data_IF_003664962597
#
_entry.id   IF_003664962597
#
_cell.length_a   1.000
_cell.length_b   1.000
_cell.length_c   1.000
_cell.angle_alpha   90.00
_cell.angle_beta   90.00
_cell.angle_gamma   90.00
#
_symmetry.space_group_name_H-M   'P 1'
#
loop_
_entity.id
_entity.type
_entity.pdbx_description
1 polymer ?
#
# COMPACT_ATOMS: atom_id res chain seq x y z
N UNK A 1 -1.94 -42.50 42.30
CA UNK A 1 -2.53 -41.52 41.01
C UNK A 1 -2.59 -41.95 39.56
N UNK A 2 -1.52 -42.78 39.65
CA UNK A 2 -1.18 -42.60 38.05
C UNK A 2 -2.42 -43.94 37.81
N UNK A 3 -2.58 -44.96 38.21
CA UNK A 3 -3.60 -45.98 38.08
C UNK A 3 -5.17 -45.49 38.09
N UNK A 4 -5.61 -44.62 38.66
CA UNK A 4 -6.31 -43.78 38.91
C UNK A 4 -6.78 -42.96 37.75
N UNK A 5 -5.41 -42.06 36.95
CA UNK A 5 -5.86 -41.30 35.73
C UNK A 5 -6.29 -42.89 34.31
N UNK A 6 -4.98 -43.47 34.44
CA UNK A 6 -5.89 -44.43 33.32
C UNK A 6 -6.48 -45.38 33.30
N UNK A 7 -7.33 -45.54 34.55
CA UNK A 7 -8.77 -45.89 34.51
C UNK A 7 -9.69 -45.18 33.88
N UNK A 8 -9.75 -43.84 33.99
CA UNK A 8 -10.54 -43.35 33.04
C UNK A 8 -10.67 -43.26 31.57
N UNK A 9 -9.67 -43.37 30.72
CA UNK A 9 -9.38 -43.57 29.78
C UNK A 9 -10.57 -45.03 29.35
N UNK A 10 -10.33 -46.02 30.02
CA UNK A 10 -11.47 -47.18 30.04
C UNK A 10 -12.75 -46.78 30.55
N UNK A 11 -13.10 -45.91 31.44
CA UNK A 11 -14.35 -45.66 31.61
C UNK A 11 -14.97 -45.14 30.37
N UNK A 12 -14.31 -44.20 29.70
CA UNK A 12 -14.49 -43.29 28.52
C UNK A 12 -15.12 -44.28 27.35
N UNK A 13 -14.44 -45.48 27.35
CA UNK A 13 -14.73 -46.21 26.12
C UNK A 13 -16.52 -46.67 26.42
N UNK A 14 -17.15 -46.69 27.79
CA UNK A 14 -18.34 -47.62 28.46
C UNK A 14 -18.82 -46.10 28.07
N UNK A 15 -18.71 -45.46 29.13
CA UNK A 15 -19.57 -43.68 29.11
C UNK A 15 -18.36 -42.63 29.60
N UNK A 16 -18.93 -42.12 28.24
CA UNK A 16 -18.29 -40.84 28.81
C UNK A 16 -18.54 -39.68 29.34
N UNK A 17 -19.56 -39.69 29.56
CA UNK A 17 -20.23 -38.65 30.77
C UNK A 17 -19.98 -39.05 32.10
N UNK A 18 -20.00 -40.19 32.34
CA UNK A 18 -19.30 -40.77 34.06
C UNK A 18 -17.91 -40.17 34.20
N UNK A 19 -16.68 -40.75 32.55
CA UNK A 19 -15.37 -40.19 32.86
C UNK A 19 -15.06 -38.90 32.99
N UNK A 20 -16.01 -37.91 32.36
CA UNK A 20 -15.90 -36.45 32.10
C UNK A 20 -16.39 -36.43 33.90
N UNK A 21 -16.54 -36.63 34.52
CA UNK A 21 -17.50 -36.47 36.30
C UNK A 21 -16.01 -37.03 36.81
N UNK A 22 -15.82 -37.99 36.59
CA UNK A 22 -14.47 -38.67 37.19
C UNK A 22 -13.19 -37.96 36.64
N UNK A 23 -12.87 -37.41 35.99
CA UNK A 23 -11.81 -36.31 35.31
C UNK A 23 -11.59 -35.55 36.06
N UNK A 24 -13.20 -34.62 36.29
CA UNK A 24 -13.45 -33.14 37.34
C UNK A 24 -13.01 -33.60 38.46
N UNK A 25 -13.27 -34.86 39.38
CA UNK A 25 -12.80 -35.31 40.39
C UNK A 25 -11.49 -35.81 40.69
N UNK A 26 -10.67 -36.46 39.68
CA UNK A 26 -10.03 -36.65 39.66
C UNK A 26 -8.89 -35.48 39.36
N UNK A 27 -9.18 -34.26 39.07
CA UNK A 27 -8.01 -33.07 39.27
C UNK A 27 -8.37 -32.64 40.66
N UNK A 28 -9.41 -32.63 41.03
CA UNK A 28 -9.64 -31.90 42.41
C UNK A 28 -8.48 -32.72 43.47
N UNK A 29 -8.80 -33.83 43.47
CA UNK A 29 -8.05 -34.92 44.21
C UNK A 29 -6.29 -34.40 43.79
N UNK A 30 -5.95 -34.38 42.63
CA UNK A 30 -4.30 -34.16 42.68
C UNK A 30 -4.51 -32.49 43.13
N UNK A 31 -5.18 -31.64 43.23
CA UNK A 31 -5.42 -30.18 43.95
C UNK A 31 -5.26 -30.63 45.25
N UNK A 32 -6.15 -31.21 46.09
CA UNK A 32 -5.99 -31.72 47.33
C UNK A 32 -4.74 -31.95 47.65
N UNK A 33 -4.53 -33.50 47.04
CA UNK A 33 -2.53 -33.66 47.21
C UNK A 33 -1.88 -33.33 47.53
N UNK A 34 -1.44 -32.11 46.00
CA UNK A 34 -0.40 -30.99 45.96
C UNK A 34 -0.74 -30.35 47.30
N UNK A 35 -1.67 -29.79 47.68
CA UNK A 35 -1.68 -29.23 49.18
C UNK A 35 -1.30 -29.65 49.96
N UNK A 36 -2.08 -31.33 50.55
CA UNK A 36 -1.96 -31.56 51.53
C UNK A 36 -0.65 -32.42 51.80
N UNK A 37 0.14 -32.67 50.89
CA UNK A 37 1.08 -33.42 51.01
C UNK A 37 2.55 -32.52 50.47
N UNK A 38 3.86 -32.05 51.43
CA UNK A 38 4.78 -31.63 50.84
C UNK A 38 5.54 -32.46 49.53
N UNK A 39 6.14 -33.34 49.63
CA UNK A 39 6.53 -34.25 48.79
C UNK A 39 5.77 -34.55 47.23
N UNK A 40 6.84 -34.18 46.29
CA UNK A 40 6.43 -34.30 44.88
C UNK A 40 5.79 -35.88 44.47
N UNK A 41 4.65 -36.53 44.11
CA UNK A 41 4.96 -37.93 43.59
C UNK A 41 6.29 -38.44 42.48
N UNK A 42 6.61 -39.55 42.81
CA UNK A 42 7.65 -40.19 42.77
C UNK A 42 8.05 -40.06 41.06
N UNK A 43 8.98 -39.79 40.25
CA UNK A 43 8.94 -39.65 38.99
C UNK A 43 8.20 -40.86 38.05
N UNK A 44 8.27 -41.82 38.60
CA UNK A 44 7.80 -42.93 38.61
C UNK A 44 6.25 -43.39 38.10
N UNK A 45 5.52 -42.47 38.98
CA UNK A 45 4.43 -42.07 38.83
C UNK A 45 3.93 -41.00 38.38
N UNK A 46 4.71 -39.81 38.02
CA UNK A 46 4.89 -38.46 37.51
C UNK A 46 5.02 -39.09 35.65
N UNK A 47 5.52 -39.84 35.16
CA UNK A 47 5.97 -40.41 33.73
C UNK A 47 4.41 -41.18 33.17
N UNK A 48 3.70 -42.18 34.14
CA UNK A 48 2.52 -42.62 33.94
C UNK A 48 1.39 -41.21 33.79
N UNK A 49 1.15 -40.62 34.97
CA UNK A 49 0.54 -39.32 34.55
C UNK A 49 0.49 -38.61 33.40
N UNK A 50 1.73 -38.80 32.90
CA UNK A 50 1.74 -37.23 31.71
C UNK A 50 1.70 -38.19 30.27
N UNK A 51 1.38 -40.08 30.47
CA UNK A 51 0.72 -40.70 29.27
C UNK A 51 -0.57 -40.90 29.60
N UNK A 52 -0.97 -40.78 30.49
CA UNK A 52 -2.35 -41.79 30.79
C UNK A 52 -3.80 -40.32 29.70
N UNK A 53 -4.58 -41.39 29.08
CA UNK A 53 -5.35 -40.25 28.53
C UNK A 53 -6.51 -39.98 29.23
N UNK A 54 -7.11 -38.71 30.06
CA UNK A 54 -7.90 -38.47 31.00
C UNK A 54 -7.92 -36.83 30.76
N UNK A 55 -7.33 -36.00 29.88
CA UNK A 55 -7.71 -34.89 29.45
C UNK A 55 -8.52 -34.77 28.57
N UNK A 56 -9.74 -34.11 28.33
CA UNK A 56 -10.94 -34.07 27.66
C UNK A 56 -10.41 -32.51 27.28
N UNK A 57 -10.30 -33.32 25.70
CA UNK A 57 -9.77 -31.50 24.77
C UNK A 57 -11.15 -30.57 24.96
N UNK A 58 -10.66 -29.12 24.67
CA UNK A 58 -11.20 -28.00 24.80
C UNK A 58 -12.00 -28.25 22.95
N UNK A 59 -13.01 -27.92 23.03
CA UNK A 59 -13.96 -27.80 21.93
C UNK A 59 -14.19 -26.96 21.48
N UNK A 60 -14.12 -26.43 20.03
CA UNK A 60 -14.09 -25.57 19.41
C UNK A 60 -15.68 -24.54 19.66
N UNK A 61 -15.24 -23.24 20.12
CA UNK A 61 -16.41 -22.30 20.21
C UNK A 61 -17.44 -22.32 19.04
N UNK A 62 -18.61 -21.99 19.01
CA UNK A 62 -20.02 -22.49 18.15
C UNK A 62 -20.00 -21.36 17.53
N UNK A 63 -18.97 -20.01 17.69
CA UNK A 63 -19.07 -18.75 16.93
C UNK A 63 -17.55 -18.46 16.25
N UNK A 64 -16.63 -19.59 16.50
CA UNK A 64 -15.09 -19.48 16.13
C UNK A 64 -15.06 -20.18 14.65
N UNK A 65 -14.42 -18.99 13.88
CA UNK A 65 -14.90 -19.05 12.61
C UNK A 65 -13.33 -19.98 12.30
N UNK A 66 -12.39 -20.06 12.67
CA UNK A 66 -11.17 -20.94 12.04
C UNK A 66 -11.45 -22.18 12.58
N UNK A 67 -10.74 -23.00 11.45
CA UNK A 67 -10.31 -24.81 11.81
C UNK A 67 -9.78 -24.82 13.19
N UNK A 68 -10.47 -25.69 14.42
CA UNK A 68 -10.00 -26.16 15.24
C UNK A 68 -9.30 -27.30 15.30
N UNK A 69 -8.18 -27.61 16.36
CA UNK A 69 -7.17 -28.49 16.12
C UNK A 69 -8.58 -29.77 16.70
N UNK A 70 -9.57 -29.98 17.77
CA UNK A 70 -10.38 -30.89 18.31
C UNK A 70 -11.81 -31.30 17.58
N UNK A 71 -11.58 -30.70 16.07
CA UNK A 71 -12.44 -30.59 15.27
C UNK A 71 -12.06 -32.43 14.29
N UNK A 72 -10.74 -32.49 14.64
CA UNK A 72 -10.08 -33.78 14.40
C UNK A 72 -10.63 -35.16 15.65
N UNK A 73 -10.66 -34.78 15.71
CA UNK A 73 -11.23 -35.98 17.23
C UNK A 73 -12.80 -36.18 17.66
N UNK A 74 -13.52 -37.32 18.21
CA UNK A 74 -14.69 -37.65 18.38
C UNK A 74 -14.97 -36.70 19.62
N UNK A 75 -16.24 -36.62 19.88
CA UNK A 75 -16.40 -35.55 20.95
C UNK A 75 -15.99 -36.13 21.99
N UNK A 76 -16.18 -37.24 22.20
CA UNK A 76 -15.63 -37.63 23.45
C UNK A 76 -14.36 -37.94 24.20
N UNK A 77 -13.26 -37.68 23.11
CA UNK A 77 -11.75 -38.68 23.04
C UNK A 77 -11.55 -37.30 24.29
N UNK A 78 -10.18 -38.27 25.35
CA UNK A 78 -9.57 -37.86 26.28
C UNK A 78 -7.97 -38.12 25.48
N UNK A 79 -7.25 -36.82 25.94
CA UNK A 79 -5.62 -36.98 25.42
C UNK A 79 -4.81 -37.12 26.86
N UNK A 80 -3.37 -37.39 26.61
CA UNK A 80 -1.96 -37.66 27.53
C UNK A 80 -1.69 -35.74 27.56
N UNK A 81 -1.72 -35.56 29.29
CA UNK A 81 -1.22 -34.11 29.47
C UNK A 81 -0.08 -33.58 28.46
N UNK A 82 0.65 -34.81 27.89
CA UNK A 82 1.81 -34.39 27.48
C UNK A 82 1.41 -34.21 25.68
N UNK A 83 0.10 -34.55 25.34
CA UNK A 83 -0.36 -34.19 23.81
C UNK A 83 -0.93 -32.99 23.89
N UNK A 84 -1.50 -31.73 24.99
CA UNK A 84 -2.32 -31.00 24.76
C UNK A 84 -1.31 -29.81 25.36
N UNK A 85 -1.93 -28.37 25.36
CA UNK A 85 -2.00 -27.55 25.61
C UNK A 85 -2.54 -26.64 26.38
N UNK A 86 -2.13 -25.89 27.33
CA UNK A 86 -3.12 -24.91 28.74
C UNK A 86 -4.01 -23.82 27.51
N UNK A 87 -5.00 -23.78 28.28
CA UNK A 87 -6.44 -23.08 27.51
C UNK A 87 -5.26 -21.20 27.50
N UNK A 88 -4.72 -20.99 28.65
CA UNK A 88 -4.22 -19.55 28.65
C UNK A 88 -3.69 -18.96 27.23
N UNK A 89 -2.80 -19.76 26.05
CA UNK A 89 -2.48 -19.08 24.65
C UNK A 89 -3.41 -20.13 23.75
N UNK A 90 -4.82 -19.94 23.96
CA UNK A 90 -5.58 -20.88 23.03
C UNK A 90 -5.67 -20.00 21.66
N UNK A 91 -5.96 -18.81 21.48
CA UNK A 91 -5.55 -17.75 20.44
C UNK A 91 -4.04 -18.21 19.73
N UNK A 92 -3.04 -18.20 19.81
CA UNK A 92 -1.92 -18.93 19.33
C UNK A 92 -1.87 -20.24 18.98
N UNK A 93 -2.45 -21.43 19.12
CA UNK A 93 -2.45 -22.54 19.63
C UNK A 93 -3.97 -23.62 18.92
N UNK A 94 -5.14 -22.55 18.95
CA UNK A 94 -6.46 -23.57 18.65
C UNK A 94 -6.54 -24.02 17.58
N UNK A 95 -5.65 -23.87 16.06
CA UNK A 95 -5.83 -24.58 15.14
C UNK A 95 -4.60 -25.33 14.59
N UNK A 96 -3.56 -25.49 15.61
CA UNK A 96 -2.40 -26.30 15.72
C UNK A 96 -2.23 -27.81 16.64
N UNK A 97 -2.94 -27.18 17.93
CA UNK A 97 -2.59 -27.68 18.94
C UNK A 97 -4.04 -27.94 19.75
N UNK A 98 -4.32 -29.49 20.15
CA UNK A 98 -5.06 -29.92 21.02
C UNK A 98 -4.84 -29.26 22.46
N UNK A 99 -6.40 -28.26 22.81
CA UNK A 99 -5.99 -27.27 24.26
C UNK A 99 -7.07 -28.11 25.28
N UNK A 100 -6.59 -27.96 26.56
CA UNK A 100 -7.09 -28.44 27.73
C UNK A 100 -8.69 -27.74 27.81
N UNK A 101 -9.72 -28.96 27.96
CA UNK A 101 -10.96 -28.43 28.33
C UNK A 101 -11.55 -28.73 29.31
N UNK A 102 -10.62 -28.38 30.54
CA UNK A 102 -11.51 -28.83 31.46
C UNK A 102 -10.28 -27.51 32.78
N UNK A 103 -11.08 -26.93 33.65
CA UNK A 103 -10.05 -26.05 34.40
C UNK A 103 -9.19 -26.62 35.33
N UNK A 104 -7.49 -26.54 35.19
CA UNK A 104 -6.50 -26.90 36.09
C UNK A 104 -5.99 -25.87 36.95
N UNK A 105 -5.55 -25.98 38.46
CA UNK A 105 -5.11 -25.18 39.41
C UNK A 105 -3.44 -24.87 38.40
N UNK A 106 -2.73 -23.75 39.26
CA UNK A 106 -1.29 -23.54 38.45
C UNK A 106 -0.46 -24.83 38.71
N UNK A 107 -0.67 -25.50 40.16
CA UNK A 107 -0.23 -26.89 40.29
C UNK A 107 -0.25 -27.95 40.19
N UNK A 108 -1.49 -27.98 39.63
CA UNK A 108 -1.60 -29.09 38.67
C UNK A 108 -1.14 -28.97 37.54
N UNK A 109 -1.24 -28.13 36.34
CA UNK A 109 -0.47 -27.22 35.85
C UNK A 109 1.26 -27.63 35.70
N UNK A 110 1.67 -27.59 36.94
CA UNK A 110 3.04 -27.86 37.01
C UNK A 110 3.55 -28.95 36.86
N UNK A 111 2.24 -30.11 37.57
CA UNK A 111 2.82 -31.36 37.88
C UNK A 111 2.60 -31.91 36.74
N UNK A 112 1.50 -31.44 35.51
CA UNK A 112 1.41 -31.64 34.44
C UNK A 112 2.33 -31.60 33.23
N UNK A 113 3.23 -31.10 33.74
CA UNK A 113 4.35 -29.99 32.86
C UNK A 113 3.78 -29.03 31.81
N UNK A 114 2.47 -28.70 32.14
CA UNK A 114 1.56 -27.57 30.84
C UNK A 114 2.35 -26.01 30.73
N UNK A 115 2.75 -25.98 32.44
CA UNK A 115 3.46 -24.92 32.32
C UNK A 115 4.73 -24.34 31.67
N UNK A 116 5.30 -25.23 31.50
CA UNK A 116 6.39 -25.57 30.27
C UNK A 116 6.50 -25.42 28.85
N UNK A 117 4.98 -25.36 28.28
CA UNK A 117 4.67 -25.51 26.79
C UNK A 117 4.21 -24.28 26.40
N UNK A 118 4.73 -23.94 25.65
CA UNK A 118 4.37 -22.39 24.95
C UNK A 118 4.39 -22.31 23.98
N UNK A 119 3.54 -21.33 23.36
CA UNK A 119 3.60 -21.31 21.88
C UNK A 119 4.75 -21.07 21.09
N UNK A 120 5.09 -21.14 19.99
CA UNK A 120 6.49 -21.24 19.37
C UNK A 120 6.32 -20.91 17.93
N UNK A 121 7.33 -19.65 17.31
CA UNK A 121 7.15 -19.33 16.12
C UNK A 121 6.46 -20.12 15.32
N UNK A 122 6.60 -21.55 15.07
CA UNK A 122 5.84 -22.38 14.19
C UNK A 122 4.49 -22.40 14.72
N UNK A 123 4.08 -22.23 15.82
CA UNK A 123 2.50 -22.10 15.77
C UNK A 123 1.73 -21.14 15.14
N UNK A 124 3.04 -19.83 15.46
CA UNK A 124 1.98 -18.74 15.31
C UNK A 124 2.31 -18.78 13.64
N UNK A 125 3.23 -19.36 12.97
CA UNK A 125 3.50 -19.30 11.39
C UNK A 125 1.90 -20.34 10.62
N UNK A 126 1.31 -21.26 11.60
CA UNK A 126 0.53 -21.76 11.44
C UNK A 126 -0.75 -21.36 11.62
N UNK A 127 -1.36 -20.64 12.94
CA UNK A 127 -2.07 -19.49 13.13
C UNK A 127 -2.63 -18.81 12.55
N UNK A 128 -1.06 -18.20 11.62
CA UNK A 128 -1.71 -16.98 10.49
C UNK A 128 -1.95 -17.25 9.71
N UNK A 129 -1.40 -18.72 9.01
CA UNK A 129 -1.79 -19.14 7.83
C UNK A 129 -3.03 -19.95 7.68
N UNK A 130 -3.79 -20.06 9.06
CA UNK A 130 -5.44 -20.28 8.63
C UNK A 130 -6.04 -19.41 8.67
N UNK A 131 -5.82 -18.26 9.69
CA UNK A 131 -6.56 -16.85 9.71
C UNK A 131 -6.68 -16.86 8.26
N UNK A 132 -5.26 -16.21 7.51
CA UNK A 132 -5.21 -15.48 5.94
C UNK A 132 -5.83 -16.41 4.95
N UNK A 133 -5.90 -17.87 4.75
CA UNK A 133 -6.59 -18.62 4.44
C UNK A 133 -8.06 -18.93 4.28
N UNK A 134 -8.63 -17.54 5.55
CA UNK A 134 -10.49 -17.52 5.98
C UNK A 134 -11.16 -16.55 4.76
N UNK A 135 -12.24 -16.66 4.61
CA UNK A 135 -12.71 -15.66 4.01
C UNK A 135 -13.65 -14.46 4.77
N UNK A 136 -12.52 -13.74 5.69
CA UNK A 136 -13.10 -12.69 6.22
C UNK A 136 -14.32 -11.85 5.79
N UNK A 137 -14.59 -11.65 5.06
CA UNK A 137 -15.09 -10.35 4.29
C UNK A 137 -16.78 -11.17 4.83
N UNK A 138 -16.78 -12.60 4.78
CA UNK A 138 -18.10 -13.21 4.41
C UNK A 138 -18.57 -13.31 6.39
N UNK A 139 -17.61 -13.26 6.99
CA UNK A 139 -18.14 -13.50 8.97
C UNK A 139 -18.78 -12.47 9.16
N UNK A 140 -19.77 -12.92 9.90
CA UNK A 140 -20.83 -12.49 10.95
C UNK A 140 -19.96 -11.79 12.23
N UNK A 141 -20.92 -10.81 12.88
CA UNK A 141 -19.88 -10.19 13.86
C UNK A 141 -19.23 -10.82 15.13
N UNK A 142 -19.68 -11.88 15.64
CA UNK A 142 -19.80 -12.43 16.60
C UNK A 142 -17.91 -13.53 16.05
N UNK A 143 -17.95 -13.72 14.97
CA UNK A 143 -16.95 -14.56 14.04
C UNK A 143 -16.04 -13.68 13.91
N UNK A 144 -16.13 -11.94 13.89
CA UNK A 144 -14.84 -10.84 13.50
C UNK A 144 -14.51 -10.65 14.55
N UNK A 145 -15.44 -10.67 15.72
CA UNK A 145 -14.27 -10.71 17.01
C UNK A 145 -13.85 -11.66 17.39
N UNK A 146 -13.93 -12.90 17.54
CA UNK A 146 -12.82 -13.98 17.64
C UNK A 146 -11.75 -13.60 16.72
N UNK A 147 -12.08 -13.60 15.66
CA UNK A 147 -10.59 -13.50 14.44
C UNK A 147 -9.86 -12.22 14.97
N UNK A 148 -10.61 -10.90 15.45
CA UNK A 148 -9.56 -9.95 15.33
C UNK A 148 -8.71 -10.44 17.18
N UNK A 149 -9.31 -10.84 17.86
CA UNK A 149 -8.79 -11.50 18.58
C UNK A 149 -7.84 -12.33 18.65
N UNK A 150 -7.44 -13.00 17.77
CA UNK A 150 -6.95 -14.53 17.54
C UNK A 150 -5.55 -13.66 16.75
N UNK A 151 -5.83 -12.60 16.17
CA UNK A 151 -4.66 -11.75 15.28
C UNK A 151 -4.40 -10.78 15.76
N UNK A 152 -4.90 -10.39 17.32
CA UNK A 152 -4.62 -9.63 18.22
C UNK A 152 -3.02 -10.11 19.13
N UNK A 153 -3.65 -11.19 19.20
CA UNK A 153 -2.22 -12.28 20.32
C UNK A 153 -1.54 -12.63 19.34
N UNK A 154 -1.54 -13.49 18.29
CA UNK A 154 -0.80 -13.18 17.09
C UNK A 154 0.61 -12.15 17.05
N UNK A 155 -0.32 -11.02 16.63
CA UNK A 155 0.43 -9.56 16.93
C UNK A 155 1.07 -9.13 17.95
N UNK A 156 0.92 -9.17 19.15
CA UNK A 156 1.39 -9.23 20.46
C UNK A 156 2.40 -10.42 20.54
N UNK A 157 2.30 -11.28 20.15
CA UNK A 157 3.73 -12.61 20.09
C UNK A 157 4.46 -12.36 19.25
N UNK A 158 4.30 -11.87 17.88
CA UNK A 158 5.25 -11.67 16.92
C UNK A 158 6.00 -10.28 17.55
N UNK A 159 5.70 -9.03 18.15
CA UNK A 159 6.20 -8.39 18.20
C UNK A 159 6.84 -8.28 19.74
N UNK A 160 6.86 -9.33 20.32
CA UNK A 160 7.86 -9.62 21.24
C UNK A 160 8.86 -10.01 20.85
N UNK A 161 8.86 -11.51 20.06
CA UNK A 161 9.45 -11.82 19.09
C UNK A 161 10.39 -11.03 18.19
N UNK A 162 9.59 -9.87 17.89
CA UNK A 162 11.40 -9.76 17.16
C UNK A 162 12.45 -9.09 17.66
N UNK A 163 12.85 -8.83 19.16
CA UNK A 163 13.73 -8.45 19.47
C UNK A 163 14.70 -9.90 19.94
N UNK A 164 14.35 -11.21 19.61
CA UNK A 164 14.81 -12.52 19.97
C UNK A 164 15.06 -13.06 18.70
N UNK A 165 13.78 -13.36 17.78
CA UNK A 165 13.90 -14.11 16.31
C UNK A 165 13.55 -13.30 15.36
N UNK A 166 13.89 -11.82 15.13
CA UNK A 166 13.57 -10.91 13.47
C UNK A 166 13.53 -11.33 12.36
N UNK A 167 14.89 -11.85 12.77
CA UNK A 167 15.37 -12.42 10.67
C UNK A 167 13.96 -13.62 10.46
N UNK A 168 13.49 -14.99 11.72
CA UNK A 168 12.85 -15.39 11.33
C UNK A 168 11.19 -14.51 10.83
N UNK A 169 11.31 -14.26 11.97
CA UNK A 169 9.75 -13.23 11.86
C UNK A 169 9.66 -12.13 10.51
N UNK A 170 10.24 -11.59 10.17
CA UNK A 170 10.88 -10.89 8.65
C UNK A 170 10.67 -11.74 7.47
N UNK A 171 11.36 -12.88 7.47
CA UNK A 171 10.96 -14.38 6.30
C UNK A 171 9.11 -14.85 6.68
N UNK A 172 8.81 -14.51 7.97
CA UNK A 172 7.39 -15.18 8.14
C UNK A 172 6.17 -14.24 7.10
N UNK A 173 6.64 -12.56 7.83
CA UNK A 173 5.85 -11.83 7.21
C UNK A 173 5.90 -11.07 5.58
N UNK A 174 6.93 -11.35 5.33
CA UNK A 174 7.49 -11.25 3.71
C UNK A 174 6.43 -11.26 2.61
N UNK A 175 6.19 -10.58 1.77
CA UNK A 175 5.01 -10.77 0.71
C UNK A 175 4.09 -11.27 1.08
N UNK A 176 3.51 -11.18 2.32
CA UNK A 176 1.98 -11.77 3.03
C UNK A 176 1.19 -10.56 2.71
N UNK A 177 -0.18 -10.42 3.05
CA UNK A 177 -1.32 -9.80 3.11
C UNK A 177 -1.36 -10.20 4.32
N UNK A 178 -0.76 -9.27 6.07
CA UNK A 178 -1.24 -9.97 6.76
C UNK A 178 -1.35 -8.85 8.17
N UNK A 179 -1.72 -7.67 7.62
CA UNK A 179 -2.62 -6.69 8.74
C UNK A 179 -3.75 -6.58 8.48
N UNK A 180 -4.84 -7.09 9.51
CA UNK A 180 -6.31 -7.23 9.34
C UNK A 180 -6.70 -5.50 9.43
N UNK A 181 -7.16 -4.93 8.40
CA UNK A 181 -7.88 -4.07 8.37
C UNK A 181 -9.69 -3.75 8.01
N UNK A 182 -10.70 -3.65 8.69
CA UNK A 182 -12.16 -3.82 8.38
C UNK A 182 -12.03 -5.29 8.64
N UNK A 183 -12.65 -5.71 7.33
CA UNK A 183 -13.10 -7.63 6.56
C UNK A 183 -11.82 -7.83 5.79
N UNK A 184 -11.11 -7.37 5.69
CA UNK A 184 -9.46 -7.84 4.54
C UNK A 184 -8.32 -7.70 5.45
N UNK A 185 -7.26 -8.41 5.09
CA UNK A 185 -6.36 -8.52 4.74
C UNK A 185 -5.51 -7.69 4.07
N UNK A 186 -4.58 -7.07 4.32
CA UNK A 186 -3.47 -5.75 3.73
C UNK A 186 -2.23 -6.58 3.65
N UNK A 187 -1.31 -5.48 2.45
CA UNK A 187 -0.18 -5.57 2.50
C UNK A 187 0.83 -4.54 3.38
N UNK A 188 1.33 -4.89 4.12
CA UNK A 188 2.25 -3.84 4.86
C UNK A 188 2.43 -2.14 4.00
N UNK A 189 2.89 -2.20 2.66
CA UNK A 189 3.43 -1.38 1.67
C UNK A 189 1.66 -0.73 1.49
N UNK A 190 0.94 -1.25 1.45
CA UNK A 190 -0.51 -0.73 1.51
C UNK A 190 -1.09 0.37 2.36
N UNK A 191 0.00 -0.23 3.41
CA UNK A 191 -0.62 0.94 4.51
C UNK A 191 0.48 1.67 4.84
N UNK A 192 0.05 3.09 5.87
CA UNK A 192 1.00 3.86 6.49
C UNK A 192 0.37 4.52 7.69
N UNK A 193 1.46 4.89 8.41
CA UNK A 193 0.84 5.76 9.69
C UNK A 193 -0.13 6.67 9.76
N UNK A 194 0.86 7.76 8.75
CA UNK A 194 -0.24 8.78 8.36
C UNK A 194 -0.59 8.68 6.84
N UNK A 195 -1.90 9.05 6.21
CA UNK A 195 -2.48 9.31 5.13
C UNK A 195 -2.81 11.35 5.13
N UNK A 196 -2.64 11.70 4.00
CA UNK A 196 -3.71 13.13 3.74
C UNK A 196 -5.03 13.10 3.43
N UNK A 197 -5.29 11.94 2.39
CA UNK A 197 -6.65 11.80 1.95
C UNK A 197 -6.69 10.21 1.83
N UNK A 198 -8.23 9.57 1.53
CA UNK A 198 -8.04 8.54 1.57
C UNK A 198 -8.44 8.04 0.03
N UNK A 199 -7.08 7.19 0.07
CA UNK A 199 -6.50 6.06 -1.62
C UNK A 199 -7.10 5.00 -1.45
N UNK A 200 -8.22 4.75 -0.86
CA UNK A 200 -8.78 2.94 -0.70
C UNK A 200 -9.57 2.95 -2.50
N UNK A 201 -9.25 2.02 -2.72
CA UNK A 201 -9.13 0.55 -2.33
C UNK A 201 -7.37 0.21 -2.06
N UNK A 202 -6.50 1.51 -2.60
CA UNK A 202 -5.02 1.21 -3.53
C UNK A 202 -4.12 1.36 -2.09
N UNK A 203 -4.16 2.56 -1.10
CA UNK A 203 -3.51 2.71 -0.04
C UNK A 203 -4.46 3.32 0.75
N UNK A 204 -4.14 2.71 2.14
CA UNK A 204 -4.80 3.00 3.40
C UNK A 204 -3.95 3.48 4.47
N UNK A 205 -5.10 4.24 5.14
CA UNK A 205 -4.18 4.34 6.68
C UNK A 205 -4.46 3.11 7.83
N UNK A 206 -3.10 3.14 8.45
CA UNK A 206 -3.43 2.20 9.72
C UNK A 206 -4.31 2.39 10.69
N UNK A 207 -4.72 1.54 10.93
CA UNK A 207 -5.99 1.85 11.73
C UNK A 207 -5.43 2.08 13.11
N UNK A 208 -5.94 3.04 14.22
CA UNK A 208 -5.16 3.64 15.05
C UNK A 208 -4.69 2.98 16.17
N UNK A 209 -6.11 1.81 16.37
CA UNK A 209 -6.13 0.52 17.32
C UNK A 209 -4.87 -0.38 17.01
N UNK A 210 -4.02 -0.52 15.37
CA UNK A 210 -2.84 -0.87 15.49
C UNK A 210 -1.58 -0.38 15.67
N UNK A 211 -1.99 0.77 15.16
CA UNK A 211 -0.58 1.63 15.41
C UNK A 211 -0.28 1.75 17.15
N UNK A 212 -1.35 2.19 17.86
CA UNK A 212 -1.21 2.50 19.09
C UNK A 212 -0.31 0.60 20.31
N UNK A 213 -1.36 -0.03 19.41
CA UNK A 213 -1.15 -1.69 20.52
C UNK A 213 0.13 -2.45 19.79
N UNK A 214 0.46 -1.76 18.26
CA UNK A 214 1.42 -3.16 17.38
C UNK A 214 2.84 -1.68 17.10
N UNK A 215 3.02 -0.75 17.53
CA UNK A 215 3.96 0.26 16.67
C UNK A 215 5.12 -0.30 15.88
N UNK A 216 6.10 -1.59 16.79
CA UNK A 216 7.10 -2.38 16.38
C UNK A 216 7.13 -3.13 15.34
N UNK A 217 6.01 -4.08 15.64
CA UNK A 217 5.29 -4.51 14.82
C UNK A 217 5.35 -3.92 13.28
N UNK A 218 4.55 -3.26 13.39
CA UNK A 218 3.97 -2.57 12.09
C UNK A 218 5.13 -1.93 11.20
N UNK A 219 6.02 -1.12 12.10
CA UNK A 219 7.44 -0.93 11.53
C UNK A 219 8.34 -2.14 11.06
N UNK A 220 8.47 -2.71 11.34
CA UNK A 220 9.10 -3.86 11.85
C UNK A 220 8.68 -4.39 9.82
N UNK A 221 7.86 -4.75 9.53
CA UNK A 221 6.74 -5.34 8.83
C UNK A 221 7.07 -4.74 7.60
N UNK A 222 7.05 -3.30 7.92
CA UNK A 222 7.18 -2.10 6.27
C UNK A 222 6.22 -1.52 6.36
N UNK A 223 5.06 -1.01 7.16
CA UNK A 223 4.25 -0.28 7.15
C UNK A 223 4.76 1.33 7.55
N UNK A 224 4.62 2.00 6.35
CA UNK A 224 5.27 3.23 6.63
C UNK A 224 5.06 4.41 6.85
N UNK A 225 5.45 5.81 7.06
CA UNK A 225 5.17 6.52 8.65
C UNK A 225 4.21 7.48 7.43
N UNK A 226 4.50 7.78 6.32
CA UNK A 226 4.13 8.48 5.10
C UNK A 226 4.12 7.81 3.96
N UNK A 227 3.45 7.50 2.86
CA UNK A 227 3.44 7.32 1.91
C UNK A 227 4.33 8.35 0.65
N UNK A 228 5.65 7.86 -0.11
CA UNK A 228 6.18 8.17 -1.15
C UNK A 228 5.43 8.55 -2.60
N UNK A 229 5.95 8.81 -3.50
CA UNK A 229 5.72 9.03 -4.82
C UNK A 229 5.66 7.52 -5.32
N UNK A 230 6.48 6.92 -5.48
CA UNK A 230 6.97 5.43 -5.66
C UNK A 230 5.24 4.47 -5.73
N UNK A 231 4.51 4.97 -4.37
CA UNK A 231 3.16 4.38 -4.01
C UNK A 231 2.17 4.52 -4.67
N UNK A 232 1.98 6.02 -4.82
CA UNK A 232 1.09 6.45 -5.55
C UNK A 232 0.83 6.49 -7.23
N UNK A 233 2.47 6.66 -7.48
CA UNK A 233 2.58 5.90 -9.10
C UNK A 233 2.19 4.43 -9.17
N UNK A 234 2.84 3.37 -8.26
CA UNK A 234 2.24 2.34 -8.10
C UNK A 234 0.73 1.90 -8.52
N UNK A 235 -0.08 3.03 -7.74
CA UNK A 235 -1.28 3.06 -7.58
C UNK A 235 -2.30 3.47 -8.77
N UNK A 236 -1.55 4.40 -9.18
CA UNK A 236 -2.17 5.09 -10.55
C UNK A 236 -1.70 3.53 -11.52
N UNK A 237 -0.76 2.98 -11.94
CA UNK A 237 -0.40 2.33 -12.41
C UNK A 237 -1.49 0.65 -12.97
N UNK A 238 -2.18 0.56 -11.13
CA UNK A 238 -2.66 -0.57 -10.68
C UNK A 238 -4.02 -0.47 -10.98
N UNK A 239 -4.42 0.72 -10.74
CA UNK A 239 -6.06 1.30 -11.97
C UNK A 239 -5.98 1.11 -12.83
N UNK A 240 -4.50 1.84 -14.03
CA UNK A 240 -5.02 1.62 -15.16
C UNK A 240 -4.58 -0.19 -15.85
N UNK A 241 -4.35 -1.04 -15.03
CA UNK A 241 -3.87 -2.72 -15.51
C UNK A 241 -5.52 -2.84 -14.73
N UNK A 242 -6.10 -2.17 -14.13
CA UNK A 242 -7.49 -3.19 -13.97
C UNK A 242 -8.96 -2.50 -15.10
N UNK A 243 -8.67 -1.49 -15.68
CA UNK A 243 -9.26 -0.57 -16.48
C UNK A 243 -9.27 -0.48 -17.55
N UNK A 244 -8.33 -0.25 -17.85
CA UNK A 244 -7.41 -0.34 -19.33
C UNK A 244 -8.11 0.80 -20.21
N UNK A 245 -8.50 0.43 -20.98
CA UNK A 245 -8.63 1.43 -22.30
C UNK A 245 -10.19 1.70 -21.45
N UNK A 246 -11.24 1.60 -20.74
CA UNK A 246 -12.34 1.83 -20.10
C UNK A 246 -12.22 2.90 -19.33
N UNK A 247 -13.83 3.42 -19.17
CA UNK A 247 -14.22 4.49 -18.73
C UNK A 247 -13.82 4.26 -16.95
N UNK A 248 -13.59 5.12 -15.64
CA UNK A 248 -13.65 4.73 -14.83
C UNK A 248 -15.38 5.14 -14.39
N UNK A 249 -15.78 4.47 -13.52
CA UNK A 249 -16.75 5.17 -12.52
C UNK A 249 -16.80 6.36 -11.86
N UNK A 250 -17.73 6.62 -11.42
CA UNK A 250 -17.72 8.24 -10.49
C UNK A 250 -16.65 7.42 -9.30
N UNK A 251 -16.90 6.72 -8.65
CA UNK A 251 -15.76 6.08 -7.02
C UNK A 251 -14.64 6.04 -7.42
N UNK A 252 -13.94 5.47 -8.39
CA UNK A 252 -12.48 5.57 -8.94
C UNK A 252 -11.96 6.31 -9.40
N UNK A 253 -12.76 7.10 -10.16
CA UNK A 253 -12.38 8.33 -11.03
C UNK A 253 -12.30 9.47 -9.70
N UNK A 254 -12.96 9.62 -8.64
CA UNK A 254 -12.49 10.36 -7.88
C UNK A 254 -10.86 9.53 -6.82
N UNK A 255 -10.98 8.69 -6.71
CA UNK A 255 -9.43 7.90 -6.00
C UNK A 255 -8.41 8.45 -7.20
N UNK A 256 -8.79 7.75 -8.34
CA UNK A 256 -7.53 8.64 -9.09
C UNK A 256 -7.21 10.26 -9.46
N UNK A 257 -8.21 10.72 -9.10
CA UNK A 257 -8.18 12.76 -8.84
C UNK A 257 -7.49 12.55 -7.06
N UNK A 258 -7.51 11.74 -6.38
CA UNK A 258 -7.33 11.74 -5.07
C UNK A 258 -5.27 11.49 -5.19
N UNK A 259 -5.72 10.21 -5.81
CA UNK A 259 -3.70 9.67 -5.98
C UNK A 259 -2.97 10.64 -6.92
N UNK A 260 -3.92 11.36 -8.04
CA UNK A 260 -3.33 12.22 -8.81
C UNK A 260 -2.55 13.43 -8.35
N UNK A 261 -3.27 13.66 -6.93
CA UNK A 261 -3.21 15.06 -6.25
C UNK A 261 -2.34 14.55 -4.99
N UNK A 262 -2.12 13.91 -4.26
CA UNK A 262 -1.24 13.39 -3.70
C UNK A 262 0.32 13.54 -4.13
N UNK A 263 -0.04 12.32 -5.09
CA UNK A 263 1.06 12.35 -6.00
C UNK A 263 2.26 13.93 -6.44
N UNK A 264 1.39 14.98 -7.19
CA UNK A 264 2.08 16.32 -7.73
C UNK A 264 2.64 16.90 -5.96
N UNK A 265 1.66 16.69 -5.18
CA UNK A 265 2.05 17.17 -3.75
C UNK A 265 3.60 16.80 -2.99
N UNK A 266 3.69 15.31 -3.27
CA UNK A 266 4.64 14.91 -2.75
C UNK A 266 6.03 15.16 -3.91
N UNK A 267 5.55 15.52 -4.88
CA UNK A 267 6.95 15.92 -5.46
C UNK A 267 7.44 17.33 -5.24
N UNK A 268 6.26 18.10 -4.82
CA UNK A 268 6.84 19.46 -4.46
C UNK A 268 7.45 20.71 -5.67
N UNK A 269 8.42 21.49 -5.22
CA UNK A 269 8.24 22.56 -6.44
C UNK A 269 9.89 21.77 -6.89
N UNK A 270 9.99 20.30 -6.82
CA UNK A 270 11.10 19.73 -7.53
C UNK A 270 11.04 19.32 -8.92
N UNK A 271 9.53 18.95 -9.23
CA UNK A 271 9.21 18.39 -10.58
C UNK A 271 8.68 20.16 -11.46
N UNK A 272 9.18 19.99 -12.56
CA UNK A 272 8.55 20.47 -13.63
C UNK A 272 9.50 20.55 -14.52
N UNK A 273 9.72 18.76 -14.98
CA UNK A 273 10.82 18.47 -15.88
C UNK A 273 10.22 16.95 -16.92
N UNK A 274 9.07 16.92 -17.19
CA UNK A 274 8.39 15.43 -17.63
C UNK A 274 9.68 13.94 -18.27
N UNK A 275 10.34 14.69 -18.68
CA UNK A 275 11.60 13.61 -18.97
C UNK A 275 12.42 13.17 -17.78
N UNK A 276 12.45 14.12 -16.94
CA UNK A 276 13.23 13.57 -15.57
C UNK A 276 12.10 12.75 -14.68
N UNK A 277 10.71 12.69 -14.51
CA UNK A 277 9.48 12.19 -14.41
C UNK A 277 10.07 10.80 -14.55
N UNK A 278 10.00 10.94 -16.30
CA UNK A 278 9.76 9.51 -17.08
C UNK A 278 10.88 8.47 -16.90
N UNK A 279 12.41 8.86 -16.54
CA UNK A 279 13.20 8.78 -16.11
C UNK A 279 13.16 7.87 -14.57
N UNK A 280 12.75 8.76 -14.19
CA UNK A 280 12.73 8.16 -12.70
C UNK A 280 11.67 7.00 -11.97
N UNK A 281 10.46 7.42 -12.77
CA UNK A 281 8.91 6.90 -12.19
C UNK A 281 8.34 6.05 -13.66
N UNK A 282 9.46 5.52 -14.55
CA UNK A 282 8.44 5.25 -15.97
C UNK A 282 7.28 6.44 -16.42
N UNK A 283 6.29 5.58 -17.38
CA UNK A 283 4.71 6.38 -17.91
C UNK A 283 3.86 6.59 -16.41
N UNK A 284 3.41 7.73 -16.20
CA UNK A 284 2.38 7.78 -15.46
C UNK A 284 1.58 7.96 -15.73
N UNK A 285 -0.02 7.30 -15.38
CA UNK A 285 -1.03 7.69 -15.66
C UNK A 285 -2.32 8.60 -15.18
N UNK A 286 -2.60 9.46 -15.89
CA UNK A 286 -3.72 10.17 -14.92
C UNK A 286 -5.54 10.13 -15.77
N UNK A 287 -6.38 10.36 -15.17
CA UNK A 287 -7.44 10.03 -16.20
C UNK A 287 -7.67 11.25 -16.98
N UNK A 288 -7.99 10.87 -18.36
CA UNK A 288 -8.53 11.89 -19.52
C UNK A 288 -10.02 12.36 -18.89
N UNK A 289 -10.17 13.13 -19.63
CA UNK A 289 -11.69 14.38 -20.07
C UNK A 289 -12.96 13.52 -20.13
N UNK A 290 -12.83 11.86 -20.82
CA UNK A 290 -13.87 10.67 -20.56
C UNK A 290 -13.43 9.84 -19.28
N UNK A 291 -12.60 10.48 -18.39
CA UNK A 291 -12.04 9.06 -17.27
C UNK A 291 -11.97 8.03 -17.57
N UNK A 292 -10.71 8.10 -18.55
CA UNK A 292 -10.05 6.72 -19.61
C UNK A 292 -8.88 7.23 -18.71
N UNK A 293 -7.93 6.27 -17.69
CA UNK A 293 -6.41 5.95 -17.52
C UNK A 293 -5.27 6.59 -18.77
N UNK A 294 -5.19 7.42 -19.26
CA UNK A 294 -3.92 7.98 -20.25
C UNK A 294 -2.93 8.56 -19.76
N UNK A 295 -1.80 8.14 -20.25
CA UNK A 295 -0.62 8.49 -20.17
C UNK A 295 -0.62 9.85 -19.83
N UNK A 296 0.66 10.69 -19.05
CA UNK A 296 0.78 12.09 -18.75
C UNK A 296 1.04 13.06 -19.78
N UNK A 297 2.21 11.91 -20.71
CA UNK A 297 2.91 12.40 -22.05
C UNK A 297 1.85 12.39 -23.04
N UNK A 298 0.79 11.84 -23.35
CA UNK A 298 -0.21 12.09 -24.47
C UNK A 298 -1.71 13.09 -23.60
N UNK A 299 -1.43 13.49 -22.56
CA UNK A 299 -1.94 14.44 -21.58
C UNK A 299 -1.69 15.86 -22.09
N UNK A 300 -3.11 17.18 -22.55
CA UNK A 300 -2.97 18.35 -21.77
C UNK A 300 -3.80 19.11 -21.23
N UNK A 301 -3.68 19.91 -20.39
CA UNK A 301 -4.25 20.78 -19.74
C UNK A 301 -4.98 21.87 -20.56
N UNK A 302 -6.17 22.16 -20.81
CA UNK A 302 -7.10 23.14 -21.05
C UNK A 302 -7.06 24.34 -20.79
N UNK A 303 -5.73 24.88 -21.04
CA UNK A 303 -5.53 26.33 -20.47
C UNK A 303 -6.10 27.41 -21.15
N UNK A 304 -6.18 26.75 -22.62
CA UNK A 304 -6.79 28.15 -23.47
C UNK A 304 -8.31 27.44 -24.10
N UNK A 305 -9.31 28.00 -23.50
CA UNK A 305 -10.85 27.37 -24.06
C UNK A 305 -11.26 27.87 -25.31
N UNK A 306 -10.57 28.74 -25.89
CA UNK A 306 -10.89 30.01 -26.68
C UNK A 306 -10.34 29.17 -28.25
N UNK A 307 -9.33 27.76 -27.67
CA UNK A 307 -8.90 27.17 -28.96
C UNK A 307 -9.45 25.73 -29.06
N UNK A 308 -10.45 25.62 -30.48
CA UNK A 308 -10.90 24.59 -30.50
C UNK A 308 -10.22 23.36 -30.33
N UNK A 309 -11.33 22.47 -30.03
CA UNK A 309 -10.84 20.89 -29.23
C UNK A 309 -10.24 20.13 -30.76
N UNK A 310 -8.89 19.58 -31.19
CA UNK A 310 -8.66 18.82 -32.25
C UNK A 310 -9.09 17.50 -31.93
N UNK A 311 -8.55 16.53 -32.90
CA UNK A 311 -9.15 15.02 -33.02
C UNK A 311 -7.69 14.66 -32.77
N UNK A 312 -7.30 13.89 -31.98
CA UNK A 312 -6.38 13.48 -31.31
C UNK A 312 -5.65 14.11 -29.87
N UNK A 313 -6.73 15.16 -29.29
CA UNK A 313 -5.88 15.91 -28.40
C UNK A 313 -7.13 15.24 -27.38
N UNK A 314 -5.90 14.43 -25.84
CA UNK A 314 -6.50 14.34 -24.98
C UNK A 314 -6.33 15.20 -24.04
N UNK A 315 -7.57 15.29 -22.93
CA UNK A 315 -7.50 16.64 -22.08
C UNK A 315 -7.03 15.76 -20.81
N UNK A 316 -6.65 16.20 -19.72
CA UNK A 316 -6.73 15.80 -18.41
C UNK A 316 -8.12 15.88 -17.79
N UNK A 317 -8.74 14.89 -16.69
CA UNK A 317 -10.11 15.35 -16.30
C UNK A 317 -10.07 16.52 -15.51
N UNK A 318 -10.96 16.96 -15.65
CA UNK A 318 -11.34 18.58 -15.17
C UNK A 318 -11.26 18.53 -13.52
N UNK A 319 -11.41 17.43 -13.11
CA UNK A 319 -11.05 17.68 -11.33
C UNK A 319 -9.78 17.25 -10.83
N UNK A 320 -8.71 17.01 -11.63
CA UNK A 320 -7.57 16.94 -11.64
C UNK A 320 -6.96 18.88 -11.59
N UNK A 321 -7.12 19.54 -10.88
CA UNK A 321 -6.55 20.73 -10.84
C UNK A 321 -4.75 21.29 -11.19
N UNK A 322 -5.20 22.19 -11.97
CA UNK A 322 -3.97 22.56 -12.78
C UNK A 322 -2.31 22.30 -11.56
N UNK A 323 -2.47 22.82 -10.37
CA UNK A 323 -1.27 22.99 -9.55
C UNK A 323 -0.95 21.49 -9.63
N UNK A 324 -1.38 20.59 -9.75
CA UNK A 324 -1.09 19.01 -9.65
C UNK A 324 -1.15 18.33 -11.09
N UNK A 325 -1.52 18.77 -12.02
CA UNK A 325 -0.97 18.77 -13.25
C UNK A 325 0.13 19.34 -13.96
N UNK A 326 0.90 20.37 -13.39
CA UNK A 326 2.20 20.91 -13.65
C UNK A 326 3.13 20.04 -12.56
N UNK A 327 2.58 20.14 -11.57
CA UNK A 327 4.06 19.53 -10.98
C UNK A 327 4.26 17.51 -11.43
N UNK A 328 2.98 17.06 -12.14
CA UNK A 328 2.99 15.98 -12.99
C UNK A 328 3.80 15.92 -13.95
N UNK A 329 3.96 17.13 -15.18
CA UNK A 329 4.72 17.68 -16.04
C UNK A 329 3.26 17.58 -17.23
N UNK A 330 1.60 17.53 -17.26
CA UNK A 330 1.44 17.65 -17.97
C UNK A 330 1.58 18.55 -18.87
N UNK A 331 1.63 18.87 -19.89
CA UNK A 331 1.76 19.75 -21.24
C UNK A 331 0.55 20.46 -21.04
N UNK A 332 0.74 21.93 -21.44
CA UNK A 332 -0.44 23.02 -21.89
C UNK A 332 -0.76 22.66 -23.39
N UNK A 333 -2.36 23.19 -23.47
CA UNK A 333 -2.83 22.69 -24.82
C UNK A 333 -2.24 23.87 -25.56
N UNK A 334 -1.13 24.86 -25.74
CA UNK A 334 -0.52 25.64 -26.07
C UNK A 334 0.73 25.10 -26.64
N UNK A 335 1.38 24.53 -25.52
CA UNK A 335 2.79 23.92 -26.03
C UNK A 335 2.42 22.45 -26.76
N UNK A 336 1.46 21.66 -26.86
CA UNK A 336 0.73 20.83 -27.33
C UNK A 336 0.88 21.60 -29.26
N UNK A 337 0.04 22.04 -29.37
CA UNK A 337 -0.16 23.02 -30.32
C UNK A 337 0.94 23.74 -31.43
N UNK A 338 2.10 24.04 -30.64
CA UNK A 338 3.11 24.18 -30.75
C UNK A 338 4.24 23.30 -31.32
N UNK A 339 4.24 22.00 -30.54
CA UNK A 339 5.13 21.04 -30.53
C UNK A 339 4.89 20.09 -32.04
N UNK A 340 3.41 20.39 -32.70
CA UNK A 340 2.74 20.09 -33.80
C UNK A 340 3.94 20.52 -35.33
N UNK A 341 3.86 21.90 -34.99
CA UNK A 341 4.49 22.94 -35.96
C UNK A 341 5.90 22.88 -35.44
N UNK A 342 6.84 22.03 -34.53
CA UNK A 342 8.18 22.24 -34.40
C UNK A 342 8.80 20.63 -35.08
N UNK A 343 8.22 19.81 -35.60
CA UNK A 343 8.74 18.72 -36.31
C UNK A 343 10.15 19.08 -36.80
N UNK A 344 10.51 18.77 -36.14
CA UNK A 344 12.30 18.22 -36.55
C UNK A 344 12.34 16.89 -37.64
N UNK A 345 12.47 17.57 -39.05
CA UNK A 345 12.83 16.13 -39.78
C UNK A 345 14.55 15.69 -39.57
N UNK A 346 14.69 14.78 -39.04
CA UNK A 346 15.87 14.27 -38.69
C UNK A 346 16.56 13.09 -40.08
N UNK A 347 16.89 14.01 -40.71
CA UNK A 347 18.18 13.39 -41.67
C UNK A 347 18.30 14.25 -42.74
N UNK A 348 20.01 14.72 -42.80
CA UNK A 348 20.88 15.55 -43.44
C UNK A 348 21.54 16.54 -42.59
N UNK A 349 22.19 17.04 -43.42
CA UNK A 349 23.72 17.81 -42.84
C UNK A 349 22.86 19.08 -42.69
N UNK A 350 22.78 19.24 -41.21
CA UNK A 350 22.24 20.35 -40.47
C UNK A 350 23.05 21.72 -40.43
N UNK A 351 22.93 22.78 -41.21
CA UNK A 351 23.44 24.24 -40.82
C UNK A 351 22.51 24.60 -39.36
N UNK A 352 23.09 25.15 -38.35
CA UNK A 352 21.86 26.38 -37.60
C UNK A 352 21.51 27.45 -38.49
N UNK A 353 20.67 27.82 -38.22
CA UNK A 353 20.00 28.88 -38.96
C UNK A 353 20.52 30.52 -38.28
N UNK A 354 20.99 30.19 -38.02
CA UNK A 354 21.73 31.95 -37.02
C UNK A 354 23.18 30.98 -37.83
N UNK A 355 24.08 30.36 -37.64
CA UNK A 355 24.85 30.19 -38.52
C UNK A 355 24.89 30.91 -40.05
N UNK A 356 23.77 30.45 -40.75
CA UNK A 356 23.29 30.39 -42.17
C UNK A 356 23.26 32.43 -42.07
N UNK A 357 22.30 32.74 -41.23
CA UNK A 357 22.20 34.16 -41.08
C UNK A 357 23.75 35.20 -40.93
N UNK A 358 24.11 34.38 -40.02
CA UNK A 358 25.40 35.07 -40.18
C UNK A 358 26.40 35.06 -41.24
N UNK A 359 26.60 34.10 -41.85
CA UNK A 359 26.85 33.75 -43.62
C UNK A 359 26.39 34.92 -44.32
N UNK A 360 24.71 35.28 -43.66
CA UNK A 360 24.51 35.90 -45.32
C UNK A 360 25.08 37.62 -44.87
N UNK A 361 24.76 38.01 -43.42
CA UNK A 361 25.16 38.81 -43.01
C UNK A 361 26.41 39.34 -42.89
N UNK A 362 27.47 38.41 -43.32
CA UNK A 362 28.73 38.58 -43.50
C UNK A 362 29.36 39.13 -45.21
N UNK A 363 28.08 38.65 -45.93
CA UNK A 363 28.20 39.11 -47.14
C UNK A 363 27.59 40.08 -47.56
N UNK A 364 26.86 40.67 -46.54
CA UNK A 364 26.43 42.13 -46.99
C UNK A 364 26.86 43.26 -45.82
N UNK A 365 28.46 43.36 -45.27
CA UNK A 365 28.95 44.28 -44.56
C UNK A 365 28.06 45.34 -44.37
N UNK A 366 27.73 46.16 -45.32
CA UNK A 366 27.10 47.41 -45.11
C UNK A 366 25.63 47.96 -44.91
N UNK A 367 25.70 48.36 -43.72
CA UNK A 367 24.74 48.84 -42.96
C UNK A 367 23.41 49.88 -43.83
N UNK A 368 23.89 50.44 -44.70
CA UNK A 368 23.18 52.00 -45.86
C UNK A 368 22.35 50.62 -46.46
N UNK A 369 22.75 49.11 -46.76
CA UNK A 369 21.93 48.63 -47.76
C UNK A 369 20.77 47.77 -47.31
N UNK A 370 20.37 48.01 -45.87
CA UNK A 370 19.55 47.49 -45.04
C UNK A 370 17.96 48.28 -45.56
N UNK A 371 18.37 49.95 -45.63
CA UNK A 371 17.11 50.77 -46.13
C UNK A 371 17.36 50.46 -47.34
N UNK A 372 17.84 50.21 -48.34
CA UNK A 372 17.16 50.21 -49.72
C UNK A 372 16.60 48.53 -49.73
N UNK A 373 17.54 48.00 -49.17
CA UNK A 373 16.50 46.25 -49.30
C UNK A 373 14.80 46.54 -48.62
N UNK A 374 14.87 47.36 -47.89
CA UNK A 374 13.34 47.37 -47.32
C UNK A 374 12.34 48.20 -48.08
N UNK A 375 13.38 49.32 -48.89
CA UNK A 375 12.60 50.09 -49.92
C UNK A 375 12.18 49.15 -50.93
N UNK A 376 13.64 47.85 -51.81
CA UNK A 376 12.82 47.21 -52.83
C UNK A 376 11.48 45.96 -52.52
N UNK A 377 11.86 45.59 -50.81
CA UNK A 377 10.89 44.99 -50.62
C UNK A 377 8.68 45.97 -50.74
N UNK A 378 9.51 47.11 -50.49
CA UNK A 378 8.05 48.17 -50.64
C UNK A 378 7.61 48.18 -52.24
N UNK A 379 8.59 48.09 -52.95
CA UNK A 379 8.70 48.58 -54.40
C UNK A 379 7.80 47.10 -55.15
N UNK A 380 8.24 46.04 -54.70
CA UNK A 380 8.14 44.67 -55.41
C UNK A 380 6.76 44.47 -54.52
N UNK A 381 6.68 44.96 -53.44
CA UNK A 381 5.01 45.16 -53.12
C UNK A 381 3.95 46.16 -53.38
N UNK A 382 4.48 46.71 -54.23
CA UNK A 382 3.88 48.33 -55.20
C UNK A 382 3.19 49.28 -54.08
N UNK A 383 3.89 49.58 -53.16
CA UNK A 383 3.78 50.57 -51.81
C UNK A 383 3.83 51.99 -52.68
N UNK A 384 3.08 52.60 -52.53
CA UNK A 384 3.93 54.09 -53.12
C UNK A 384 4.55 54.91 -51.99
N UNK A 385 4.66 54.33 -51.20
CA UNK A 385 4.63 55.51 -49.71
C UNK A 385 5.60 54.57 -49.10
N UNK A 386 7.08 54.90 -48.41
CA UNK A 386 7.52 54.13 -47.45
C UNK A 386 7.84 54.91 -45.97
N UNK A 387 7.93 54.65 -45.58
CA UNK A 387 8.18 55.86 -43.58
C UNK A 387 9.05 55.00 -43.07
N UNK A 388 10.46 55.24 -42.82
CA UNK A 388 11.21 55.23 -41.56
C UNK A 388 10.90 55.99 -40.63
N UNK A 389 10.66 55.12 -39.20
CA UNK A 389 10.18 55.28 -38.04
C UNK A 389 11.09 55.29 -37.17
N UNK A 390 12.34 56.05 -36.62
CA UNK A 390 13.37 55.89 -35.22
C UNK A 390 12.39 56.30 -34.10
N UNK A 391 11.73 55.08 -33.38
CA UNK A 391 11.15 54.68 -32.07
C UNK A 391 12.13 54.93 -31.04
N UNK A 392 12.04 56.05 -30.41
CA UNK A 392 12.83 55.35 -28.84
C UNK A 392 12.50 54.72 -27.79
N UNK A 393 11.33 54.53 -27.99
CA UNK A 393 10.43 54.94 -26.57
C UNK A 393 10.70 52.89 -26.56
N UNK A 394 10.55 52.70 -24.63
CA UNK A 394 11.19 51.40 -23.93
C UNK A 394 9.66 51.39 -23.62
N UNK A 395 9.29 49.72 -23.57
CA UNK A 395 8.02 48.93 -23.42
C UNK A 395 7.51 48.38 -22.14
N UNK A 396 6.61 48.48 -21.03
CA UNK A 396 6.67 47.27 -19.81
C UNK A 396 6.98 46.15 -20.13
N UNK A 397 7.94 45.32 -19.70
CA UNK A 397 8.41 44.18 -19.73
C UNK A 397 7.30 43.08 -18.43
N UNK A 398 6.34 43.54 -17.94
CA UNK A 398 5.35 42.45 -16.97
C UNK A 398 4.67 42.09 -17.47
N UNK A 399 3.79 42.07 -18.85
CA UNK A 399 3.39 41.43 -19.96
C UNK A 399 3.98 40.08 -20.99
N UNK A 400 5.13 40.22 -20.26
CA UNK A 400 5.86 39.24 -22.24
C UNK A 400 5.77 37.78 -21.68
N UNK A 401 5.80 37.10 -23.17
CA UNK A 401 5.82 35.52 -22.91
C UNK A 401 6.87 35.18 -22.38
N UNK A 402 7.80 35.15 -22.13
CA UNK A 402 8.91 34.58 -21.32
C UNK A 402 9.88 36.06 -21.14
N UNK A 403 11.12 35.65 -20.36
CA UNK A 403 12.02 36.14 -19.64
C UNK A 403 13.15 36.93 -20.81
N UNK A 404 13.00 35.79 -21.92
CA UNK A 404 14.19 35.84 -22.71
C UNK A 404 13.34 37.03 -23.59
N UNK A 405 12.58 37.88 -23.67
CA UNK A 405 11.80 38.74 -24.67
C UNK A 405 12.04 39.96 -23.90
N UNK A 406 12.04 40.15 -22.73
CA UNK A 406 12.38 41.69 -22.10
C UNK A 406 13.50 42.37 -22.70
N UNK A 407 14.57 41.80 -23.36
CA UNK A 407 15.54 42.80 -23.78
C UNK A 407 14.97 43.54 -25.11
N UNK A 408 13.71 43.12 -26.07
CA UNK A 408 13.34 43.19 -27.11
C UNK A 408 12.30 44.52 -27.00
N UNK A 409 11.74 44.89 -25.64
CA UNK A 409 10.99 45.68 -25.68
C UNK A 409 11.38 47.31 -25.73
N UNK A 410 12.82 47.48 -26.21
CA UNK A 410 13.66 48.36 -26.10
C UNK A 410 13.26 49.25 -27.48
N UNK A 411 13.93 50.48 -27.29
CA UNK A 411 14.13 51.44 -28.73
C UNK A 411 14.23 50.23 -30.28
N UNK A 412 13.30 50.83 -31.18
CA UNK A 412 13.36 50.04 -32.67
C UNK A 412 13.05 50.96 -33.68
N UNK A 413 13.74 50.45 -35.05
CA UNK A 413 13.34 51.32 -36.24
C UNK A 413 12.17 50.23 -36.75
N UNK A 414 11.13 51.38 -36.70
CA UNK A 414 10.14 50.99 -37.51
C UNK A 414 9.93 51.15 -38.91
N UNK A 415 9.05 50.20 -39.99
CA UNK A 415 9.32 50.50 -41.09
C UNK A 415 8.07 50.57 -41.48
N UNK A 416 7.05 51.38 -42.10
CA UNK A 416 5.61 51.14 -42.66
C UNK A 416 5.64 51.93 -44.11
N UNK A 417 5.18 50.95 -45.26
CA UNK A 417 4.70 50.70 -46.25
C UNK A 417 3.00 50.90 -47.17
#
# INVERSE_FOLDING_TARGET
MAERAESIHRLNAVNSEVALKRVKEFIRFLERKIKYFDEPPPDSVRKRLLEARFIPVLRKPRNFPLKWKSEEYENDALLAPKDVFAEDEKYLLCCAESLIGVFVSRDVKALLKLNKKHATLDHIAWQLKQALSSNVASFDLNAMEEIKTVIKSVYSYLQNAISRNGAAVKKLLKDKKFILCGRKFLYAGQLAFQVRDDCSPYLYQLPKQLADDFPKLMRFAGVRERFEEKDFVSSLHQMRGQFSENELDEENLRVAVRLANQLGETFGSNAGNPALLEEKWGTVYLPDSRAVMTAVSELCFKDCPWMPDEEGVHFVHAKIPWSSCDLLGVKTRREEALQKHMVRISFGQKEKLTTRLKRILQCYPCEKEILKELLQNADDAQATEICFIKDPRHHPDVKVFEDCWKPLQGPALCVYN
#
